data_IF_275088323739
#
_entry.id   IF_275088323739
#
_cell.length_a   1.000
_cell.length_b   1.000
_cell.length_c   1.000
_cell.angle_alpha   90.00
_cell.angle_beta   90.00
_cell.angle_gamma   90.00
#
_symmetry.space_group_name_H-M   'P 1'
#
loop_
_entity.id
_entity.type
_entity.pdbx_description
1 polymer ?
#
# COMPACT_ATOMS: atom_id res chain seq x y z
N UNK A 1 19.73 14.20 21.07
CA UNK A 1 20.04 13.92 19.44
C UNK A 1 18.80 13.37 19.15
N UNK A 2 18.87 13.32 18.24
CA UNK A 2 17.86 12.38 18.00
C UNK A 2 17.49 10.82 18.21
N UNK A 3 16.67 10.30 19.11
CA UNK A 3 16.76 8.46 19.12
C UNK A 3 16.55 8.02 18.02
N UNK A 4 17.89 7.10 17.73
CA UNK A 4 18.46 6.33 16.62
C UNK A 4 17.18 5.28 16.53
N UNK A 5 16.50 4.53 17.62
CA UNK A 5 15.84 3.33 17.04
C UNK A 5 14.35 3.95 17.64
N UNK A 6 13.75 5.16 17.37
CA UNK A 6 12.28 5.79 17.23
C UNK A 6 12.17 5.24 16.08
N UNK A 7 11.66 4.41 15.44
CA UNK A 7 10.97 3.62 14.26
C UNK A 7 10.16 4.93 13.24
N UNK A 8 9.72 5.79 14.22
CA UNK A 8 8.78 7.55 13.29
C UNK A 8 9.91 7.80 12.36
N UNK A 9 10.77 8.44 12.29
CA UNK A 9 11.60 8.51 11.44
C UNK A 9 12.02 7.69 10.06
N UNK A 10 12.05 6.31 10.30
CA UNK A 10 11.98 4.99 9.26
C UNK A 10 11.20 5.05 8.43
N UNK A 11 10.03 5.21 8.88
CA UNK A 11 8.58 4.97 8.08
C UNK A 11 8.47 5.57 6.88
N UNK A 12 8.28 5.09 6.08
CA UNK A 12 8.05 5.23 4.65
C UNK A 12 7.33 5.90 3.80
N UNK A 13 5.69 5.93 4.91
CA UNK A 13 4.95 7.23 5.11
C UNK A 13 5.63 8.56 5.55
N UNK A 14 6.53 8.60 6.82
CA UNK A 14 7.56 9.93 6.70
C UNK A 14 7.67 10.45 5.68
N UNK A 15 8.43 9.49 5.07
CA UNK A 15 9.50 9.52 4.11
C UNK A 15 9.14 9.78 3.26
N UNK A 16 7.89 9.60 2.28
CA UNK A 16 7.00 9.84 1.56
C UNK A 16 6.12 11.18 0.96
N UNK A 17 5.66 11.60 2.73
CA UNK A 17 4.85 12.88 2.88
C UNK A 17 5.85 14.06 2.83
N UNK A 18 6.80 13.92 3.93
CA UNK A 18 8.01 14.89 3.28
C UNK A 18 8.48 15.02 2.11
N UNK A 19 8.77 14.29 1.03
CA UNK A 19 8.88 14.07 -0.57
C UNK A 19 7.41 14.91 -0.73
N UNK A 20 6.47 14.58 -0.69
CA UNK A 20 4.91 15.56 -1.13
C UNK A 20 5.28 17.36 -0.40
N UNK A 21 5.67 17.16 0.40
CA UNK A 21 5.79 18.43 1.06
C UNK A 21 7.00 19.62 0.13
N UNK A 22 7.67 19.00 -0.29
CA UNK A 22 8.85 19.50 -1.34
C UNK A 22 8.07 20.48 -2.27
N UNK A 23 8.91 21.39 -2.17
CA UNK A 23 8.46 22.50 -3.83
C UNK A 23 9.68 23.15 -4.02
N UNK A 24 9.79 24.01 -4.85
CA UNK A 24 10.60 24.88 -6.25
C UNK A 24 10.18 26.04 -5.88
N UNK A 25 10.74 27.42 -5.39
CA UNK A 25 9.98 28.78 -5.83
C UNK A 25 10.50 28.36 -7.23
N UNK A 26 10.07 29.17 -8.10
CA UNK A 26 10.41 29.50 -9.57
C UNK A 26 9.21 31.00 -9.92
N UNK A 27 9.52 31.68 -11.12
CA UNK A 27 8.70 33.00 -11.71
C UNK A 27 7.69 32.29 -12.95
N UNK A 28 7.81 30.73 -12.47
CA UNK A 28 6.76 30.28 -13.87
C UNK A 28 4.90 31.08 -13.45
N UNK A 29 4.32 30.75 -14.53
CA UNK A 29 3.07 30.88 -14.55
C UNK A 29 2.15 30.30 -13.30
N UNK A 30 2.77 29.25 -12.68
CA UNK A 30 2.20 28.42 -11.50
C UNK A 30 2.31 29.07 -10.13
N UNK A 31 3.16 29.84 -10.36
CA UNK A 31 4.13 30.60 -9.30
C UNK A 31 2.29 32.12 -9.10
N UNK A 32 2.26 32.89 -10.23
CA UNK A 32 1.24 33.27 -10.04
C UNK A 32 -0.20 33.13 -9.58
N UNK A 33 -0.44 31.56 -10.46
CA UNK A 33 -1.15 30.87 -9.88
C UNK A 33 -1.64 30.60 -8.48
N UNK A 34 -0.65 30.62 -8.17
CA UNK A 34 -0.50 30.09 -6.81
C UNK A 34 -0.54 31.29 -5.91
N UNK A 35 -0.25 32.56 -6.00
CA UNK A 35 -0.52 33.78 -5.58
C UNK A 35 -2.13 34.73 -5.84
N UNK A 36 -2.41 34.07 -6.86
CA UNK A 36 -3.68 34.28 -7.03
C UNK A 36 -4.43 33.44 -6.16
N UNK A 37 -4.28 32.43 -6.14
CA UNK A 37 -5.23 31.09 -5.00
C UNK A 37 -4.88 31.91 -3.37
N UNK A 38 -3.89 32.64 -3.17
CA UNK A 38 -3.79 32.95 -1.87
C UNK A 38 -4.40 34.43 -1.74
N UNK A 39 -4.66 34.89 -2.76
CA UNK A 39 -5.36 36.44 -2.87
C UNK A 39 -6.70 35.91 -2.71
N UNK A 40 -7.67 34.75 -3.01
CA UNK A 40 -8.84 34.73 -2.82
C UNK A 40 -8.95 33.93 -1.03
N UNK A 41 -8.09 33.02 -1.12
CA UNK A 41 -7.94 32.45 0.23
C UNK A 41 -6.81 32.94 1.32
N UNK A 42 -6.98 34.20 1.64
CA UNK A 42 -6.21 35.02 2.21
C UNK A 42 -6.20 35.22 4.08
N UNK A 43 -7.19 34.39 4.66
CA UNK A 43 -7.54 33.85 5.39
C UNK A 43 -7.06 32.69 6.00
N UNK A 44 -6.50 31.71 5.24
CA UNK A 44 -5.90 30.48 5.06
C UNK A 44 -4.33 30.56 5.24
N UNK A 45 -3.53 30.28 6.71
CA UNK A 45 -2.14 29.97 6.04
C UNK A 45 -1.87 28.71 5.37
N UNK A 46 -0.55 29.26 4.83
CA UNK A 46 0.10 28.06 4.30
C UNK A 46 -0.81 28.05 2.65
N UNK A 47 -1.65 28.79 2.48
CA UNK A 47 -2.53 27.91 0.90
C UNK A 47 -1.30 28.40 -0.15
N UNK A 48 -0.87 29.45 0.12
CA UNK A 48 0.44 29.48 -1.26
C UNK A 48 1.46 28.27 -1.05
N UNK A 49 2.46 28.21 -0.03
CA UNK A 49 3.29 26.74 0.39
C UNK A 49 2.54 25.33 -0.45
N UNK A 50 0.87 25.13 0.16
CA UNK A 50 0.59 24.34 -0.62
C UNK A 50 0.25 24.09 -2.31
N UNK A 51 0.12 25.20 -2.70
CA UNK A 51 -0.01 25.27 -3.96
C UNK A 51 0.97 25.18 -4.82
N UNK A 52 1.77 25.21 -4.32
CA UNK A 52 3.47 25.39 -4.63
C UNK A 52 3.78 23.77 -4.46
N UNK A 53 3.64 23.20 -3.38
CA UNK A 53 3.71 21.76 -2.86
C UNK A 53 3.24 21.27 -4.14
N UNK A 54 1.99 21.19 -4.27
CA UNK A 54 1.08 20.66 -4.64
C UNK A 54 1.46 20.28 -6.76
N UNK A 55 1.37 21.43 -7.08
CA UNK A 55 2.08 21.89 -8.46
C UNK A 55 3.44 21.04 -9.05
N UNK A 56 4.64 20.76 -7.71
CA UNK A 56 5.35 20.15 -7.67
C UNK A 56 5.62 18.51 -7.83
N UNK A 57 4.55 17.92 -6.85
CA UNK A 57 4.13 17.08 -7.15
C UNK A 57 3.48 16.52 -8.24
N UNK A 58 2.11 17.26 -9.05
CA UNK A 58 1.89 17.06 -10.61
C UNK A 58 3.08 16.72 -11.11
N UNK A 59 3.69 18.07 -11.35
CA UNK A 59 4.97 18.08 -12.68
C UNK A 59 5.87 17.05 -12.56
N UNK A 60 6.25 16.32 -11.21
CA UNK A 60 7.09 15.42 -11.13
C UNK A 60 6.75 14.16 -10.42
N UNK A 61 5.09 13.85 -10.92
CA UNK A 61 4.29 12.83 -10.64
C UNK A 61 5.28 11.82 -10.49
N UNK A 62 5.45 10.83 -8.53
CA UNK A 62 6.27 9.98 -8.53
C UNK A 62 7.40 9.58 -9.37
N UNK A 63 8.02 10.62 -9.46
CA UNK A 63 9.06 11.02 -10.38
C UNK A 63 10.30 11.14 -9.16
N UNK A 64 11.59 10.50 -8.98
CA UNK A 64 12.86 10.50 -7.86
C UNK A 64 11.64 10.58 -6.79
N UNK A 65 10.14 9.21 -6.14
CA UNK A 65 10.38 9.04 -4.97
C UNK A 65 10.98 8.36 -4.01
N UNK A 66 11.09 8.88 -2.59
CA UNK A 66 11.79 7.84 -1.97
C UNK A 66 11.55 7.03 -1.80
N UNK A 67 10.11 6.50 -1.87
CA UNK A 67 8.99 5.35 -1.49
C UNK A 67 9.02 4.29 -2.91
N UNK A 68 9.25 3.02 -2.86
CA UNK A 68 8.91 2.41 -4.18
C UNK A 68 7.40 2.35 -4.30
N UNK A 69 6.54 3.09 -4.81
CA UNK A 69 4.83 2.89 -5.16
C UNK A 69 4.34 2.86 -6.34
N UNK A 70 3.49 1.70 -6.81
CA UNK A 70 3.00 2.15 -8.00
C UNK A 70 2.10 2.94 -8.35
N UNK A 71 1.98 3.38 -9.78
CA UNK A 71 0.92 4.99 -9.90
C UNK A 71 0.14 5.35 -9.11
N UNK A 72 -0.60 4.13 -8.85
CA UNK A 72 -1.97 4.54 -8.37
C UNK A 72 -1.79 4.25 -6.88
N UNK A 73 -1.08 3.97 -5.95
CA UNK A 73 -0.42 4.32 -4.99
C UNK A 73 -0.31 5.58 -4.63
N UNK A 74 0.60 6.13 -5.32
CA UNK A 74 1.13 7.54 -5.26
C UNK A 74 -0.05 8.29 -5.62
N UNK A 75 -1.18 8.42 -6.49
CA UNK A 75 -2.47 8.50 -6.22
C UNK A 75 -3.31 8.96 -5.05
N UNK A 76 -3.30 7.85 -4.31
CA UNK A 76 -3.82 7.60 -3.32
C UNK A 76 -3.35 8.55 -2.29
N UNK A 77 -1.97 8.43 -1.96
CA UNK A 77 -1.56 9.26 -0.55
C UNK A 77 -1.24 10.46 -1.19
N UNK A 78 -0.96 10.93 -2.52
CA UNK A 78 -1.10 12.59 -2.75
C UNK A 78 -2.49 12.90 -2.76
N UNK A 79 -3.78 12.20 -3.19
CA UNK A 79 -5.21 12.48 -2.41
C UNK A 79 -5.08 12.74 -0.71
N UNK A 80 -4.48 11.11 -0.01
CA UNK A 80 -4.51 11.72 1.32
C UNK A 80 -3.78 13.27 2.08
N UNK A 81 -2.99 13.15 1.44
CA UNK A 81 -2.11 14.35 1.29
C UNK A 81 -2.51 15.67 1.06
N UNK A 82 -3.42 15.72 0.11
CA UNK A 82 -4.33 17.48 -0.40
C UNK A 82 -5.47 17.06 1.01
N UNK A 83 -5.61 16.36 1.58
CA UNK A 83 -7.15 16.32 2.48
C UNK A 83 -6.51 16.54 3.66
N UNK A 84 -5.35 16.11 3.85
CA UNK A 84 -4.62 16.11 4.91
C UNK A 84 -4.37 17.90 5.33
N UNK A 85 -3.62 18.14 4.14
CA UNK A 85 -3.65 19.73 3.81
C UNK A 85 -4.62 20.73 4.44
N UNK A 86 -5.72 20.17 3.69
CA UNK A 86 -7.11 21.35 3.80
C UNK A 86 -7.80 21.28 5.20
N UNK A 87 -7.21 19.96 6.01
CA UNK A 87 -7.92 19.81 7.27
C UNK A 87 -7.17 20.76 8.44
N UNK A 88 -5.43 20.62 8.27
CA UNK A 88 -4.43 21.50 8.35
C UNK A 88 -4.56 22.76 8.87
N UNK A 89 -5.01 23.13 7.51
CA UNK A 89 -5.27 24.70 7.36
C UNK A 89 -7.30 25.00 7.49
N UNK A 90 -7.56 23.95 8.51
CA UNK A 90 -9.47 24.18 9.00
C UNK A 90 -10.10 24.61 8.06
N UNK A 91 -10.01 23.97 6.93
CA UNK A 91 -11.41 23.84 5.46
C UNK A 91 -12.74 23.83 6.60
N UNK A 92 -13.47 23.93 6.33
CA UNK A 92 -14.79 23.02 6.56
C UNK A 92 -15.80 22.80 5.66
N UNK A 93 -15.62 21.24 4.91
CA UNK A 93 -16.15 20.46 4.42
C UNK A 93 -17.81 20.92 3.97
N UNK A 94 -18.46 21.23 4.93
CA UNK A 94 -19.75 22.46 4.61
C UNK A 94 -19.80 23.45 4.02
N UNK A 95 -18.31 24.18 3.86
CA UNK A 95 -18.82 25.70 3.52
C UNK A 95 -18.29 25.66 2.15
N UNK A 96 -18.89 27.09 1.73
CA UNK A 96 -18.75 27.18 0.28
C UNK A 96 -16.76 27.30 0.07
N UNK A 97 -16.28 28.03 0.95
CA UNK A 97 -14.93 27.88 0.43
C UNK A 97 -13.88 26.19 0.49
N UNK A 98 -14.58 25.62 1.04
CA UNK A 98 -14.17 23.66 0.84
C UNK A 98 -14.44 23.76 -0.51
N UNK A 99 -15.34 24.25 -1.81
CA UNK A 99 -16.29 23.59 -2.43
C UNK A 99 -15.19 24.82 -3.47
N UNK A 100 -14.88 25.70 -3.40
CA UNK A 100 -13.93 26.70 -4.07
C UNK A 100 -12.58 26.14 -4.11
N UNK A 101 -12.38 25.50 -3.20
CA UNK A 101 -10.66 25.07 -3.00
C UNK A 101 -10.83 23.20 -3.84
N UNK A 102 -11.53 22.90 -3.46
CA UNK A 102 -11.98 21.68 -4.41
C UNK A 102 -11.85 21.83 -5.59
N UNK A 103 -12.68 22.55 -6.25
CA UNK A 103 -13.00 22.95 -7.69
C UNK A 103 -11.61 23.48 -8.61
N UNK A 104 -11.16 24.18 -7.63
CA UNK A 104 -9.54 24.66 -8.15
C UNK A 104 -8.60 23.59 -8.25
N UNK A 105 -8.56 22.89 -7.10
CA UNK A 105 -7.60 21.42 -7.11
C UNK A 105 -7.82 20.44 -8.27
N UNK A 106 -9.27 20.32 -8.55
CA UNK A 106 -9.73 19.97 -9.71
C UNK A 106 -9.27 20.42 -10.91
N UNK A 107 -9.14 21.70 -11.34
CA UNK A 107 -8.96 22.36 -12.95
C UNK A 107 -7.17 22.32 -12.48
N UNK A 108 -6.35 22.60 -11.61
CA UNK A 108 -5.36 22.30 -11.38
C UNK A 108 -4.52 21.21 -11.35
N UNK A 109 -5.09 19.80 -11.47
CA UNK A 109 -5.03 18.43 -12.03
C UNK A 109 -5.18 18.47 -13.25
N UNK A 110 -5.79 18.93 -14.08
CA UNK A 110 -6.09 18.90 -15.85
C UNK A 110 -5.01 19.89 -16.41
N UNK A 111 -4.58 20.39 -15.32
CA UNK A 111 -3.61 21.18 -16.38
C UNK A 111 -2.10 20.23 -16.60
N UNK A 112 -2.28 19.19 -15.96
CA UNK A 112 -0.64 18.07 -16.07
C UNK A 112 -1.53 16.63 -16.76
N UNK A 113 -1.25 16.67 -17.95
CA UNK A 113 -1.29 15.75 -18.81
C UNK A 113 -0.78 13.96 -18.50
N UNK A 114 0.36 14.15 -18.23
CA UNK A 114 0.85 13.31 -17.49
C UNK A 114 0.28 12.08 -16.36
N UNK A 115 -0.59 12.87 -15.78
CA UNK A 115 -1.16 11.74 -14.67
C UNK A 115 -2.34 11.68 -14.95
N UNK A 116 -2.72 11.31 -16.34
CA UNK A 116 -3.99 10.29 -17.05
C UNK A 116 -5.15 9.54 -16.23
N UNK A 117 -4.22 9.24 -15.33
CA UNK A 117 -5.29 8.06 -14.09
C UNK A 117 -5.61 8.85 -12.62
N UNK A 118 -4.57 9.79 -12.68
CA UNK A 118 -4.90 10.07 -11.30
C UNK A 118 -5.53 11.13 -11.17
N UNK A 119 -6.37 11.43 -10.51
CA UNK A 119 -8.17 12.47 -10.17
C UNK A 119 -7.60 13.09 -8.71
N UNK A 120 -7.80 13.87 -9.00
CA UNK A 120 -7.90 14.38 -7.25
C UNK A 120 -9.52 13.81 -7.23
N UNK A 121 -9.72 12.77 -6.18
CA UNK A 121 -11.22 11.60 -6.50
C UNK A 121 -11.76 13.22 -5.61
N UNK A 122 -12.64 13.73 -5.53
CA UNK A 122 -13.48 14.24 -4.74
C UNK A 122 -14.38 13.82 -4.16
N UNK A 123 -13.90 12.28 -4.13
CA UNK A 123 -15.54 11.30 -4.05
C UNK A 123 -15.62 10.74 -2.67
N UNK A 124 -16.98 11.59 -2.14
CA UNK A 124 -17.71 10.86 -1.18
C UNK A 124 -17.16 11.13 0.15
N UNK A 125 -16.05 11.23 0.42
CA UNK A 125 -15.64 11.70 1.93
C UNK A 125 -15.66 13.35 2.48
N UNK A 126 -16.98 13.54 2.53
CA UNK A 126 -17.30 15.57 3.57
C UNK A 126 -16.74 14.68 5.19
N UNK A 127 -16.32 13.95 5.43
CA UNK A 127 -16.50 14.14 6.92
C UNK A 127 -15.01 13.43 7.31
N UNK A 128 -14.66 14.76 8.00
CA UNK A 128 -12.74 14.64 8.52
C UNK A 128 -12.86 13.31 9.33
N UNK A 129 -13.35 12.75 9.55
CA UNK A 129 -13.35 11.45 10.54
C UNK A 129 -12.62 10.39 9.97
N UNK A 130 -13.69 10.35 8.64
CA UNK A 130 -13.60 9.08 7.34
C UNK A 130 -12.29 9.17 6.54
N UNK A 131 -11.67 10.76 6.55
CA UNK A 131 -10.58 11.07 5.90
C UNK A 131 -9.45 10.72 6.64
N UNK A 132 -9.38 10.79 7.55
CA UNK A 132 -8.58 10.59 9.07
C UNK A 132 -8.27 9.09 8.59
N UNK A 133 -8.97 8.31 9.08
CA UNK A 133 -9.66 6.57 9.40
C UNK A 133 -8.47 6.57 7.81
N UNK A 134 -8.57 6.84 6.87
CA UNK A 134 -8.74 6.42 5.85
C UNK A 134 -6.91 6.96 5.48
N UNK A 135 -6.32 8.05 6.10
CA UNK A 135 -5.05 8.31 5.90
C UNK A 135 -4.01 7.26 6.80
N UNK A 136 -4.78 6.82 7.87
CA UNK A 136 -4.05 6.41 8.51
C UNK A 136 -3.80 4.54 8.55
N UNK A 137 -4.98 4.33 7.94
CA UNK A 137 -4.70 2.61 7.65
C UNK A 137 -4.30 2.91 5.97
N UNK A 138 -4.24 3.91 5.17
CA UNK A 138 -2.63 3.99 3.85
C UNK A 138 -1.01 3.81 4.47
N UNK A 139 -1.62 4.64 5.27
CA UNK A 139 0.21 5.02 6.27
C UNK A 139 0.49 3.74 6.78
N UNK A 140 -0.12 2.63 7.47
CA UNK A 140 -0.44 1.70 8.43
C UNK A 140 0.40 0.75 7.11
N UNK A 141 -0.58 0.45 6.43
CA UNK A 141 -0.46 -0.54 5.37
C UNK A 141 1.08 -0.31 4.42
N UNK A 142 1.15 0.82 4.37
CA UNK A 142 3.01 0.86 3.91
C UNK A 142 4.00 0.93 4.93
N UNK A 143 3.70 0.88 6.41
CA UNK A 143 4.40 0.87 7.29
C UNK A 143 4.67 0.07 8.18
N UNK A 144 4.02 -0.94 7.92
CA UNK A 144 3.62 -2.25 8.61
C UNK A 144 4.76 -3.25 9.44
N UNK A 145 5.57 -3.25 7.80
CA UNK A 145 6.75 -4.48 8.01
C UNK A 145 7.96 -3.65 8.59
N UNK A 146 8.46 -2.54 8.57
CA UNK A 146 9.06 -1.73 8.87
C UNK A 146 8.50 -1.61 11.05
N UNK A 147 7.34 -0.71 11.11
CA UNK A 147 7.05 -1.04 12.78
C UNK A 147 7.01 -2.30 13.15
N UNK A 148 6.73 -3.22 12.87
CA UNK A 148 6.97 -4.88 13.30
C UNK A 148 8.44 -5.31 13.40
N UNK A 149 9.06 -4.83 12.59
CA UNK A 149 10.75 -5.21 12.41
C UNK A 149 10.87 -4.19 13.35
N UNK A 150 10.99 -2.97 13.56
CA UNK A 150 12.00 -2.07 15.01
C UNK A 150 11.23 -2.55 16.40
N UNK A 151 9.82 -2.42 16.21
CA UNK A 151 9.14 -3.01 17.70
C UNK A 151 9.69 -4.26 18.44
N UNK A 152 10.05 -5.16 17.31
CA UNK A 152 10.03 -6.65 17.88
C UNK A 152 11.61 -6.62 18.11
N UNK A 153 13.13 -5.41 17.63
CA UNK A 153 14.02 -5.85 17.67
C UNK A 153 14.86 -4.98 18.53
N UNK A 154 13.88 -3.45 19.11
CA UNK A 154 14.37 -2.62 19.59
C UNK A 154 13.52 -2.26 20.80
N UNK A 155 12.42 -2.42 21.16
CA UNK A 155 11.05 -2.42 21.54
C UNK A 155 10.62 -0.82 20.77
N UNK A 156 9.94 -0.23 22.15
CA UNK A 156 9.32 0.99 21.39
C UNK A 156 9.03 2.29 22.39
N UNK A 157 9.77 3.43 22.17
CA UNK A 157 9.65 4.88 22.92
C UNK A 157 7.98 4.35 23.37
N UNK A 158 7.76 5.67 24.11
CA UNK A 158 6.24 5.77 24.20
C UNK A 158 4.98 6.69 23.41
N UNK A 159 5.99 7.19 22.38
CA UNK A 159 5.16 7.70 21.69
C UNK A 159 4.89 7.00 20.52
N UNK A 160 5.62 5.77 20.17
CA UNK A 160 5.37 4.41 19.12
C UNK A 160 4.30 3.91 19.75
N UNK A 161 4.44 3.65 20.87
CA UNK A 161 3.47 2.81 21.74
C UNK A 161 2.37 3.47 21.34
N UNK A 162 1.94 5.10 21.40
CA UNK A 162 1.26 5.42 21.37
C UNK A 162 0.76 5.29 19.71
N UNK A 163 1.22 5.53 18.96
CA UNK A 163 0.84 5.32 17.66
C UNK A 163 0.68 4.32 16.96
N UNK A 164 1.08 3.38 17.50
CA UNK A 164 0.38 1.87 17.33
C UNK A 164 -1.11 1.49 18.12
N UNK A 165 -1.23 2.30 19.48
CA UNK A 165 -2.59 2.12 19.95
C UNK A 165 -3.38 3.02 19.13
N UNK A 166 -2.70 3.80 18.49
CA UNK A 166 -3.78 4.62 17.71
C UNK A 166 -4.10 4.00 16.01
N UNK A 167 -3.32 2.92 15.67
CA UNK A 167 -3.38 2.37 14.37
C UNK A 167 -4.53 1.29 14.61
N UNK A 168 -4.29 0.60 16.21
CA UNK A 168 -4.96 -0.52 16.32
C UNK A 168 -6.72 0.26 16.52
N UNK A 169 -6.70 1.37 17.28
CA UNK A 169 -8.50 1.90 17.44
C UNK A 169 -8.85 2.05 16.23
N UNK A 170 -8.07 2.90 15.48
CA UNK A 170 -8.54 2.96 14.05
C UNK A 170 -9.16 1.73 13.04
N UNK A 171 -8.07 0.98 12.96
CA UNK A 171 -8.32 -0.54 12.71
C UNK A 171 -9.50 -1.41 13.17
N UNK A 172 -9.70 -1.77 14.16
CA UNK A 172 -10.82 -2.24 15.07
C UNK A 172 -12.14 -1.53 14.58
N UNK A 173 -12.28 0.07 14.65
CA UNK A 173 -13.43 0.98 14.48
C UNK A 173 -13.89 0.59 12.65
N UNK A 174 -12.79 0.56 12.10
CA UNK A 174 -13.15 0.38 10.48
C UNK A 174 -13.40 -0.89 10.08
N UNK A 175 -13.11 -1.80 10.62
CA UNK A 175 -13.11 -3.43 10.46
C UNK A 175 -14.77 -3.54 10.83
N UNK A 176 -15.21 -3.08 12.20
CA UNK A 176 -16.31 -2.81 12.37
C UNK A 176 -17.50 -1.91 11.81
N UNK A 177 -17.11 -1.15 11.02
CA UNK A 177 -17.87 -0.12 10.17
C UNK A 177 -18.30 -1.00 8.69
N UNK A 178 -17.35 -1.79 8.36
CA UNK A 178 -17.20 -1.99 7.07
C UNK A 178 -17.50 -3.27 6.73
N UNK A 179 -18.42 -3.60 7.52
CA UNK A 179 -19.50 -5.11 7.81
C UNK A 179 -20.93 -4.26 7.20
N UNK A 180 -20.56 -3.65 7.58
CA UNK A 180 -22.13 -2.55 6.66
C UNK A 180 -22.57 -2.52 5.52
N UNK A 181 -23.67 -2.50 4.74
CA UNK A 181 -24.21 -2.45 3.13
C UNK A 181 -23.76 -1.54 2.67
N UNK A 182 -23.04 0.08 3.30
CA UNK A 182 -22.36 1.23 2.65
C UNK A 182 -20.58 0.68 3.03
N UNK A 183 -20.73 0.41 1.61
CA UNK A 183 -18.55 0.07 1.84
C UNK A 183 -18.04 1.75 1.71
N UNK A 184 -17.86 2.40 2.72
CA UNK A 184 -16.86 3.97 3.03
C UNK A 184 -15.44 3.32 2.14
N UNK A 185 -15.24 4.21 1.95
CA UNK A 185 -13.43 4.25 0.99
C UNK A 185 -12.80 3.65 1.82
N UNK A 186 -12.29 3.81 3.13
CA UNK A 186 -11.28 3.04 4.12
C UNK A 186 -11.76 1.39 3.68
N UNK A 187 -12.97 1.11 3.74
CA UNK A 187 -13.31 -0.20 3.50
C UNK A 187 -12.59 -0.56 2.69
N UNK A 188 -11.96 -0.40 1.13
CA UNK A 188 -11.24 -1.00 0.58
C UNK A 188 -9.33 -1.29 0.58
N UNK A 189 -9.17 -0.01 1.31
CA UNK A 189 -8.19 -0.29 1.75
C UNK A 189 -7.56 -1.06 3.47
N UNK A 190 -8.80 -1.45 3.96
CA UNK A 190 -8.82 -2.16 5.18
C UNK A 190 -8.72 -3.86 4.66
N UNK A 191 -9.42 -4.27 3.59
CA UNK A 191 -9.84 -5.25 2.73
C UNK A 191 -8.71 -5.44 2.51
N UNK A 192 -7.33 -4.70 1.67
CA UNK A 192 -6.23 -5.12 1.21
C UNK A 192 -5.34 -4.96 2.07
N UNK A 193 -5.38 -4.31 3.23
CA UNK A 193 -4.34 -4.55 4.13
C UNK A 193 -4.69 -5.62 5.32
N UNK A 194 -5.66 -6.38 5.22
CA UNK A 194 -6.06 -7.66 5.72
C UNK A 194 -5.55 -8.52 4.44
N UNK A 195 -6.08 -8.86 3.55
CA UNK A 195 -5.32 -9.58 2.59
C UNK A 195 -4.55 -10.31 2.49
N UNK A 196 -3.30 -9.39 2.41
CA UNK A 196 -1.92 -9.11 2.77
C UNK A 196 -0.85 -9.38 3.59
N UNK A 197 -1.29 -9.05 4.39
CA UNK A 197 -0.66 -9.45 5.93
C UNK A 197 -1.65 -10.12 7.16
N UNK A 198 -2.85 -10.34 6.77
CA UNK A 198 -3.78 -11.54 8.22
C UNK A 198 -4.23 -10.25 9.08
N UNK A 199 -5.63 -10.62 9.29
CA UNK A 199 -6.47 -9.82 10.12
C UNK A 199 -5.75 -9.79 11.81
N UNK A 200 -4.97 -10.97 11.77
CA UNK A 200 -4.63 -11.33 13.21
C UNK A 200 -3.58 -10.81 13.67
N UNK A 201 -2.83 -10.48 12.55
CA UNK A 201 -0.99 -9.79 12.80
C UNK A 201 -1.36 -8.51 13.17
N UNK A 202 -2.48 -7.71 12.53
CA UNK A 202 -2.97 -6.50 12.09
C UNK A 202 -3.55 -6.31 13.58
N UNK A 203 -4.46 -6.79 14.03
CA UNK A 203 -5.09 -6.64 15.44
C UNK A 203 -4.45 -6.71 16.67
N UNK A 204 -3.49 -7.94 16.69
CA UNK A 204 -2.54 -7.97 17.50
C UNK A 204 -1.19 -6.82 17.69
N UNK A 205 -1.00 -6.28 17.25
CA UNK A 205 0.21 -5.15 16.58
C UNK A 205 0.74 -4.47 17.75
N UNK A 206 1.15 -4.90 19.04
CA UNK A 206 1.37 -4.34 20.18
C UNK A 206 2.97 -4.07 20.21
N UNK A 207 3.52 -2.80 21.63
CA UNK A 207 5.08 -3.14 21.93
C UNK A 207 5.20 -4.07 22.61
N UNK A 208 5.97 -4.92 22.38
CA UNK A 208 6.54 -6.10 23.79
C UNK A 208 7.29 -5.41 24.79
N UNK A 209 8.14 -4.30 24.47
CA UNK A 209 8.87 -3.48 25.47
C UNK A 209 8.96 -2.18 25.03
N UNK A 210 8.75 -1.29 26.29
CA UNK A 210 9.03 -0.20 26.00
C UNK A 210 10.03 0.50 26.95
N UNK A 211 10.81 1.53 25.95
CA UNK A 211 11.92 1.64 26.65
C UNK A 211 12.07 3.24 26.80
N UNK A 212 12.68 3.91 27.68
CA UNK A 212 13.10 5.18 28.14
C UNK A 212 14.08 5.88 27.95
N UNK A 213 15.35 5.28 27.79
CA UNK A 213 16.22 5.53 27.41
C UNK A 213 17.47 4.89 26.19
N UNK A 214 17.62 5.48 25.00
CA UNK A 214 17.93 4.47 23.99
C UNK A 214 19.34 3.45 24.55
N UNK A 215 19.85 4.06 25.85
CA UNK A 215 21.28 3.19 26.57
C UNK A 215 20.39 1.82 26.70
N UNK A 216 19.06 1.43 27.08
CA UNK A 216 18.51 0.59 27.56
C UNK A 216 18.35 -0.51 26.30
N UNK A 217 18.67 -0.03 24.96
CA UNK A 217 18.06 -0.81 23.72
C UNK A 217 19.85 -1.56 23.99
N UNK A 218 20.77 -1.13 23.77
CA UNK A 218 22.57 -1.08 23.16
C UNK A 218 22.57 -2.41 24.59
N UNK A 219 22.38 -2.19 25.73
CA UNK A 219 22.28 -2.83 27.09
C UNK A 219 21.88 -4.39 26.65
N UNK A 220 20.78 -4.58 25.65
CA UNK A 220 20.22 -5.79 25.33
C UNK A 220 20.73 -6.70 24.28
N UNK A 221 21.03 -5.65 23.37
CA UNK A 221 21.28 -5.87 21.70
C UNK A 221 22.84 -6.70 22.32
N UNK A 222 23.85 -6.19 22.86
CA UNK A 222 24.93 -7.02 23.59
C UNK A 222 25.06 -7.69 24.36
N UNK A 223 23.42 -8.11 25.01
CA UNK A 223 23.33 -9.71 25.90
C UNK A 223 22.86 -10.60 24.86
N UNK A 224 22.54 -10.37 23.99
CA UNK A 224 21.79 -11.23 22.58
C UNK A 224 22.34 -11.71 21.61
N UNK A 225 23.74 -10.66 21.39
CA UNK A 225 24.82 -11.39 20.89
C UNK A 225 25.73 -11.86 21.44
N UNK A 226 26.00 -11.49 22.97
CA UNK A 226 26.92 -12.35 23.71
C UNK A 226 26.44 -14.16 23.56
N UNK A 227 25.35 -14.44 24.01
CA UNK A 227 24.41 -15.78 23.57
C UNK A 227 24.89 -16.49 22.67
N UNK A 228 25.25 -16.19 21.12
CA UNK A 228 25.79 -17.17 20.96
C UNK A 228 27.14 -17.19 20.27
N UNK A 229 28.28 -17.05 20.96
CA UNK A 229 29.63 -16.89 21.07
C UNK A 229 29.88 -18.67 20.98
N UNK A 230 29.91 -19.26 19.24
CA UNK A 230 30.98 -20.12 19.36
C UNK A 230 31.80 -19.98 19.87
N UNK A 231 33.02 -20.26 20.14
CA UNK A 231 34.40 -19.58 20.17
C UNK A 231 34.72 -20.02 18.90
N UNK A 232 35.08 -19.01 18.13
CA UNK A 232 36.05 -18.87 16.37
C UNK A 232 37.71 -19.75 16.97
N UNK A 233 37.66 -20.73 17.49
CA UNK A 233 39.13 -21.15 17.38
C UNK A 233 39.84 -21.47 16.16
N UNK A 234 40.73 -20.64 16.09
CA UNK A 234 42.09 -21.22 15.07
C UNK A 234 42.60 -22.26 14.76
N UNK A 235 42.98 -22.95 13.90
CA UNK A 235 43.37 -24.20 13.81
C UNK A 235 44.72 -24.64 14.05
N UNK A 236 46.02 -25.21 15.03
CA UNK A 236 47.11 -25.94 15.15
C UNK A 236 46.95 -27.06 16.59
N UNK A 237 46.76 -28.40 15.85
CA UNK A 237 47.21 -29.73 16.18
C UNK A 237 47.30 -29.42 17.49
N UNK A 238 46.88 -30.56 18.54
CA UNK A 238 47.46 -31.93 18.95
C UNK A 238 46.24 -32.98 19.17
N UNK A 239 46.75 -33.97 19.28
CA UNK A 239 46.25 -35.53 19.17
C UNK A 239 45.60 -35.81 20.60
N UNK A 240 44.17 -36.43 20.07
CA UNK A 240 43.79 -37.31 20.86
C UNK A 240 43.94 -38.87 21.17
N UNK A 241 44.17 -38.83 22.28
CA UNK A 241 43.90 -40.62 22.85
C UNK A 241 43.44 -40.74 24.45
N UNK A 242 42.25 -41.60 24.37
CA UNK A 242 41.91 -41.72 26.40
C UNK A 242 41.08 -40.93 26.74
N UNK A 243 39.34 -40.90 26.99
CA UNK A 243 38.95 -42.24 27.07
C UNK A 243 38.60 -42.29 29.11
N UNK A 244 36.99 -42.13 28.24
CA UNK A 244 36.42 -42.34 30.15
C UNK A 244 34.72 -42.01 29.31
N UNK A 245 34.00 -42.98 29.80
CA UNK A 245 32.69 -43.48 29.94
C UNK A 245 31.62 -42.34 30.37
N UNK A 246 30.54 -42.31 30.30
CA UNK A 246 29.33 -42.03 31.46
C UNK A 246 28.58 -40.94 30.78
N UNK A 247 27.42 -41.52 30.25
CA UNK A 247 25.63 -41.31 30.10
C UNK A 247 25.32 -39.67 29.45
N UNK A 248 24.08 -40.25 28.55
CA UNK A 248 23.42 -39.65 28.17
C UNK A 248 22.66 -39.09 26.61
N UNK A 249 22.24 -39.20 26.04
CA UNK A 249 21.88 -38.58 25.26
C UNK A 249 20.85 -37.22 24.97
N UNK A 250 21.40 -35.86 23.87
CA UNK A 250 19.84 -36.33 23.41
C UNK A 250 20.32 -35.91 21.69
N UNK A 251 20.20 -37.08 20.89
CA UNK A 251 19.89 -36.90 19.48
C UNK A 251 20.58 -35.93 18.24
N UNK A 252 22.09 -36.33 18.37
CA UNK A 252 23.06 -36.10 16.58
C UNK A 252 21.76 -36.70 15.52
N UNK A 253 21.23 -35.97 14.73
CA UNK A 253 20.35 -35.56 13.85
C UNK A 253 21.87 -36.20 12.87
N UNK A 254 21.66 -37.85 12.07
CA UNK A 254 22.47 -38.51 11.48
C UNK A 254 22.52 -37.82 10.39
N UNK A 255 23.97 -38.05 9.31
CA UNK A 255 23.93 -37.73 7.93
C UNK A 255 23.40 -38.03 6.96
N UNK A 256 22.33 -38.96 7.33
CA UNK A 256 21.66 -40.07 6.72
C UNK A 256 20.03 -38.87 6.69
N UNK A 257 19.58 -38.00 7.43
CA UNK A 257 18.50 -36.88 8.08
C UNK A 257 18.49 -35.79 7.02
N UNK A 258 20.09 -35.41 6.91
CA UNK A 258 20.19 -33.72 6.04
C UNK A 258 19.89 -34.43 4.63
N UNK A 259 20.05 -35.42 4.40
CA UNK A 259 20.13 -36.14 2.97
C UNK A 259 18.91 -35.86 2.28
N UNK A 260 18.06 -36.52 3.42
CA UNK A 260 16.43 -36.56 2.51
C UNK A 260 15.56 -35.52 3.08
N UNK A 261 16.06 -34.35 3.93
CA UNK A 261 15.56 -33.31 3.89
C UNK A 261 16.17 -32.37 2.67
N UNK A 262 17.52 -32.62 2.37
CA UNK A 262 17.82 -31.59 1.07
C UNK A 262 17.18 -32.60 -0.35
N UNK A 263 17.19 -33.89 -0.13
CA UNK A 263 16.43 -33.96 -1.54
C UNK A 263 14.97 -34.08 -1.84
N UNK A 264 14.48 -33.72 -0.54
CA UNK A 264 12.81 -33.01 -0.54
C UNK A 264 12.77 -32.05 -1.16
N UNK A 265 13.82 -31.09 -0.56
CA UNK A 265 13.87 -29.37 -1.19
C UNK A 265 14.65 -29.25 -2.68
N UNK A 266 15.10 -30.28 -3.11
CA UNK A 266 15.56 -30.21 -4.46
C UNK A 266 14.15 -30.54 -5.49
N UNK A 267 12.97 -31.69 -4.98
CA UNK A 267 11.97 -31.93 -5.46
C UNK A 267 10.69 -30.82 -5.84
N UNK A 268 10.55 -30.02 -4.41
CA UNK A 268 9.83 -28.88 -4.36
C UNK A 268 9.99 -27.60 -5.41
N UNK A 269 11.46 -27.31 -5.39
CA UNK A 269 11.85 -26.35 -6.46
C UNK A 269 11.72 -26.85 -7.58
N UNK A 270 12.18 -27.73 -8.13
CA UNK A 270 11.81 -28.31 -9.50
C UNK A 270 10.55 -28.34 -9.98
N UNK A 271 9.83 -28.55 -8.89
CA UNK A 271 7.88 -28.72 -9.26
C UNK A 271 7.30 -27.11 -9.20
N UNK A 272 8.07 -26.57 -8.48
CA UNK A 272 7.72 -24.82 -8.16
C UNK A 272 8.00 -23.99 -9.27
N UNK A 273 9.51 -24.21 -10.52
CA UNK A 273 9.83 -23.73 -11.45
C UNK A 273 8.91 -24.41 -12.71
N UNK A 274 8.60 -26.07 -12.81
CA UNK A 274 7.71 -26.31 -13.67
C UNK A 274 6.59 -25.68 -13.57
N UNK A 275 5.81 -25.84 -12.13
CA UNK A 275 4.69 -24.48 -12.34
C UNK A 275 4.51 -23.70 -12.59
N UNK A 276 5.95 -22.63 -12.50
CA UNK A 276 6.06 -21.50 -13.21
C UNK A 276 5.76 -21.23 -14.61
N UNK A 277 6.58 -22.48 -15.41
CA UNK A 277 6.83 -22.34 -16.58
C UNK A 277 6.08 -23.22 -17.52
N UNK A 278 5.32 -24.33 -16.97
CA UNK A 278 4.12 -24.60 -17.72
C UNK A 278 2.74 -24.00 -18.08
N UNK A 279 2.44 -23.70 -19.08
CA UNK A 279 1.69 -23.45 -19.87
C UNK A 279 0.15 -23.64 -19.42
N UNK A 280 -0.33 -24.30 -18.61
CA UNK A 280 -1.43 -24.71 -17.83
C UNK A 280 -1.90 -23.79 -17.00
N UNK A 281 -1.37 -22.18 -16.69
CA UNK A 281 -1.89 -21.03 -16.39
C UNK A 281 -2.85 -20.62 -17.32
N UNK A 282 -2.29 -20.70 -18.24
CA UNK A 282 -2.93 -20.05 -19.50
C UNK A 282 -4.34 -20.74 -20.12
N UNK A 283 -4.07 -22.35 -20.00
CA UNK A 283 -5.28 -23.20 -20.08
C UNK A 283 -6.36 -22.77 -19.08
N UNK A 284 -6.24 -22.83 -17.97
CA UNK A 284 -6.59 -22.22 -16.77
C UNK A 284 -7.75 -21.25 -16.65
N UNK A 285 -6.97 -20.27 -17.44
CA UNK A 285 -7.69 -18.87 -17.63
C UNK A 285 -8.51 -19.27 -18.92
N UNK A 286 -8.13 -19.42 -19.87
CA UNK A 286 -9.49 -19.99 -20.89
C UNK A 286 -10.51 -20.64 -21.02
N UNK A 287 -9.97 -21.60 -19.52
CA UNK A 287 -11.55 -22.17 -19.34
C UNK A 287 -12.20 -21.36 -18.09
N UNK A 288 -11.09 -20.66 -17.32
CA UNK A 288 -12.56 -19.82 -16.47
C UNK A 288 -13.22 -18.53 -17.36
N UNK A 289 -12.63 -18.42 -18.45
CA UNK A 289 -13.16 -17.07 -19.65
C UNK A 289 -14.11 -18.03 -20.32
N UNK A 290 -14.09 -18.94 -20.87
CA UNK A 290 -15.05 -19.62 -21.46
C UNK A 290 -16.54 -20.10 -20.36
N UNK A 291 -16.09 -20.30 -19.06
CA UNK A 291 -17.60 -20.56 -18.12
C UNK A 291 -18.48 -19.22 -18.34
N UNK A 292 -17.45 -18.08 -18.08
CA UNK A 292 -17.95 -16.92 -17.81
C UNK A 292 -19.21 -16.43 -19.11
N UNK A 293 -18.07 -16.65 -19.75
CA UNK A 293 -18.87 -16.56 -21.42
C UNK A 293 -20.45 -17.21 -21.22
N UNK A 294 -19.92 -18.32 -21.21
CA UNK A 294 -21.08 -19.16 -21.61
C UNK A 294 -22.61 -18.77 -20.42
N UNK A 295 -22.11 -18.53 -18.96
CA UNK A 295 -23.03 -18.04 -17.82
C UNK A 295 -23.74 -16.78 -18.21
N UNK A 296 -23.05 -15.73 -18.58
CA UNK A 296 -23.59 -14.43 -19.39
C UNK A 296 -24.91 -14.76 -20.50
N UNK A 297 -24.75 -15.61 -21.85
CA UNK A 297 -25.89 -15.55 -22.53
C UNK A 297 -27.10 -16.52 -21.76
N UNK A 298 -26.45 -17.60 -20.85
CA UNK A 298 -27.74 -18.12 -19.88
C UNK A 298 -28.36 -17.48 -19.37
N UNK A 299 -28.17 -16.26 -18.66
CA UNK A 299 -28.83 -15.10 -17.86
C UNK A 299 -29.98 -13.93 -18.57
N UNK A 300 -29.82 -13.99 -19.70
CA UNK A 300 -30.65 -13.43 -20.83
C UNK A 300 -31.64 -13.72 -21.28
N UNK A 301 -31.88 -15.06 -20.76
CA UNK A 301 -32.61 -16.27 -21.50
C UNK A 301 -34.07 -16.79 -20.01
N UNK A 302 -34.27 -15.90 -18.94
CA UNK A 302 -35.05 -15.45 -18.06
C UNK A 302 -36.27 -14.71 -17.44
N UNK A 303 -35.87 -13.67 -17.97
CA UNK A 303 -36.48 -12.57 -18.11
C UNK A 303 -37.32 -11.92 -18.78
N UNK A 304 -38.61 -12.89 -19.48
CA UNK A 304 -39.50 -12.25 -19.97
C UNK A 304 -40.88 -12.62 -19.77
N UNK A 305 -41.58 -12.18 -19.15
CA UNK A 305 -42.53 -13.06 -19.26
C UNK A 305 -43.93 -11.02 -18.64
N UNK A 306 -44.37 -10.35 -19.32
CA UNK A 306 -45.91 -9.51 -19.11
C UNK A 306 -45.24 -8.06 -18.11
N UNK A 307 -45.75 -6.89 -18.98
CA UNK A 307 -46.71 -6.83 -19.61
C UNK A 307 -46.02 -4.85 -20.74
N UNK A 308 -46.80 -5.49 -21.84
CA UNK A 308 -47.86 -4.60 -22.66
C UNK A 308 -47.48 -3.21 -23.18
N UNK A 309 -47.28 -2.92 -24.08
CA UNK A 309 -47.84 -1.37 -25.28
C UNK A 309 -47.40 -0.49 -24.52
N UNK A 310 -46.36 0.93 -25.33
CA UNK A 310 -46.79 1.18 -26.51
C UNK A 310 -45.63 1.98 -27.36
N UNK A 311 -46.07 1.91 -28.50
CA UNK A 311 -44.72 2.33 -29.39
C UNK A 311 -43.71 3.91 -29.55
N UNK A 312 -42.60 3.13 -30.33
CA UNK A 312 -42.22 4.57 -30.86
C UNK A 312 -40.99 3.71 -31.51
N UNK A 313 -40.45 3.93 -33.27
CA UNK A 313 -40.00 2.74 -33.71
C UNK A 313 -38.73 4.09 -33.69
N UNK A 314 -37.74 3.27 -33.76
CA UNK A 314 -36.18 3.79 -34.44
C UNK A 314 -35.38 2.61 -34.50
N UNK A 315 -34.92 2.46 -35.93
CA UNK A 315 -34.40 1.30 -36.17
C UNK A 315 -33.14 1.47 -36.35
N UNK A 316 -32.08 0.03 -35.29
CA UNK A 316 -30.98 -0.24 -35.45
C UNK A 316 -29.98 -0.53 -36.27
N UNK A 317 -28.65 0.26 -36.30
CA UNK A 317 -27.24 -0.54 -36.03
C UNK A 317 -25.92 -0.10 -35.91
N UNK A 318 -25.51 -0.98 -35.05
CA UNK A 318 -24.53 -0.94 -34.44
C UNK A 318 -23.66 -2.02 -35.24
N UNK A 319 -22.95 -2.12 -36.29
CA UNK A 319 -22.12 -3.03 -37.26
C UNK A 319 -20.68 -3.07 -36.56
N UNK A 320 -20.64 -3.64 -35.37
CA UNK A 320 -19.40 -4.56 -34.99
C UNK A 320 -18.86 -5.47 -35.39
N UNK A 321 -18.13 -5.98 -36.88
CA UNK A 321 -17.27 -7.14 -37.35
C UNK A 321 -16.13 -6.88 -37.87
N UNK A 322 -15.77 -7.85 -37.32
CA UNK A 322 -13.75 -7.74 -37.07
C UNK A 322 -13.25 -8.46 -38.44
N UNK A 323 -11.94 -8.00 -38.42
CA UNK A 323 -10.73 -8.54 -39.21
C UNK A 323 -10.65 -9.99 -39.88
N UNK A 324 -10.65 -10.00 -40.57
CA UNK A 324 -10.44 -11.07 -41.64
C UNK A 324 -9.77 -10.69 -43.06
N UNK A 325 -8.56 -11.40 -42.98
CA UNK A 325 -7.33 -10.82 -44.21
C UNK A 325 -7.43 -11.60 -45.22
N UNK A 326 -7.01 -10.95 -46.81
CA UNK A 326 -6.32 -11.73 -47.84
C UNK A 326 -7.83 -12.20 -48.87
N UNK A 327 -7.77 -12.44 -49.93
CA UNK A 327 -7.06 -12.13 -51.54
C UNK A 327 -7.58 -11.67 -52.53
N UNK A 328 -6.61 -11.19 -52.98
CA UNK A 328 -6.11 -10.62 -54.30
C UNK A 328 -6.99 -11.24 -55.39
N UNK A 329 -7.46 -10.30 -56.46
CA UNK A 329 -7.48 -10.63 -58.08
C UNK A 329 -7.65 -9.27 -58.43
N UNK A 330 -7.08 -8.37 -59.16
CA UNK A 330 -6.92 -7.70 -60.73
C UNK A 330 -6.96 -8.21 -61.77
N UNK A 331 -8.16 -8.05 -62.61
CA UNK A 331 -7.85 -7.91 -63.57
C UNK A 331 -8.39 -6.62 -64.31
N UNK A 332 -7.62 -5.68 -65.78
CA UNK A 332 -8.08 -4.73 -66.68
C UNK A 332 -8.49 -3.51 -66.32
#
# INVERSE_FOLDING_TARGET
MADPYDFKHELESTKYYKYLNNYKEDNSSHSEKCKYLESIFSGYDNIYKFCMSLRNNLEFFGNSSPVTLSKEQHCYYLNCWINDNLINMKFNFEYPKYQEISLYIVSYFNEFPNIEKCKYNEFSIKDKEDIQNTKTLYDYGLDFQKIILYSNKYGCTKENETYIKNISEVYNKVRSDCTQTSRKPYCVVWDHIKEVYGDEQISQLACKRIYTDPSEVQLESDQLDMGTGIPESSPERRSFFGGAEGDASPTALSSTTISIILTLLGLTLIFFILYRFTPLKSWMHRYLVKKRIIKSIAHEEDESKNETYENTYEYKNINFDGITHNIGFHPS
#
